data_IF_200366340391
#
_entry.id   IF_200366340391
#
_cell.length_a   1.000
_cell.length_b   1.000
_cell.length_c   1.000
_cell.angle_alpha   90.00
_cell.angle_beta   90.00
_cell.angle_gamma   90.00
#
_symmetry.space_group_name_H-M   'P 1'
#
loop_
_entity.id
_entity.type
_entity.pdbx_description
1 polymer ?
#
# COMPACT_ATOMS: atom_id res chain seq x y z
N UNK A 1 2.88 -34.49 -13.75
CA UNK A 1 2.27 -33.43 -12.66
C UNK A 1 3.00 -32.17 -12.73
N UNK A 2 2.27 -31.33 -14.14
CA UNK A 2 3.04 -29.97 -14.13
C UNK A 2 3.30 -29.41 -12.93
N UNK A 3 4.48 -28.97 -12.49
CA UNK A 3 4.72 -27.69 -11.21
C UNK A 3 4.18 -26.31 -12.21
N UNK A 4 3.37 -26.07 -12.28
CA UNK A 4 2.48 -24.93 -12.25
C UNK A 4 3.22 -23.86 -11.88
N UNK A 5 4.55 -22.87 -12.35
CA UNK A 5 4.98 -21.65 -11.55
C UNK A 5 4.11 -21.37 -10.32
N UNK A 6 4.57 -21.12 -8.71
CA UNK A 6 4.12 -20.47 -8.08
C UNK A 6 3.79 -19.11 -8.36
N UNK A 7 2.84 -18.62 -8.62
CA UNK A 7 2.75 -17.12 -9.01
C UNK A 7 3.32 -15.81 -8.58
N UNK A 8 4.32 -15.00 -9.33
CA UNK A 8 4.68 -14.02 -8.86
C UNK A 8 4.34 -13.40 -7.80
N UNK A 9 4.84 -12.29 -6.69
CA UNK A 9 4.12 -11.21 -5.78
C UNK A 9 3.05 -10.27 -6.75
N UNK A 10 3.54 -10.12 -7.89
CA UNK A 10 2.94 -8.89 -9.10
C UNK A 10 1.53 -9.90 -9.43
N UNK A 11 1.24 -10.82 -9.78
CA UNK A 11 0.19 -11.53 -10.25
C UNK A 11 -0.64 -11.49 -9.13
N UNK A 12 -0.29 -12.40 -8.06
CA UNK A 12 -1.08 -12.48 -6.36
C UNK A 12 -2.16 -11.23 -6.35
N UNK A 13 -1.05 -10.06 -6.63
CA UNK A 13 -1.78 -8.74 -6.27
C UNK A 13 -2.59 -8.52 -7.24
N UNK A 14 -2.28 -8.57 -8.54
CA UNK A 14 -3.84 -8.50 -9.22
C UNK A 14 -4.14 -8.66 -8.92
N UNK A 15 -4.48 -10.44 -9.16
CA UNK A 15 -5.35 -11.48 -8.77
C UNK A 15 -6.69 -10.86 -7.59
N UNK A 16 -5.68 -10.09 -6.87
CA UNK A 16 -6.74 -9.59 -5.35
C UNK A 16 -7.40 -8.69 -6.05
N UNK A 17 -6.84 -7.81 -7.01
CA UNK A 17 -8.06 -6.44 -7.15
C UNK A 17 -8.70 -7.07 -8.42
N UNK A 18 -9.26 -8.32 -8.44
CA UNK A 18 -10.30 -9.02 -9.42
C UNK A 18 -11.59 -8.43 -9.25
N UNK A 19 -11.71 -8.52 -7.94
CA UNK A 19 -13.27 -7.44 -7.31
C UNK A 19 -13.28 -6.55 -7.24
N UNK A 20 -12.28 -5.60 -7.62
CA UNK A 20 -12.42 -4.38 -7.29
C UNK A 20 -13.00 -3.96 -8.93
N UNK A 21 -14.05 -3.33 -9.03
CA UNK A 21 -14.69 -2.65 -10.19
C UNK A 21 -14.22 -1.08 -10.19
N UNK A 22 -13.82 -0.92 -11.43
CA UNK A 22 -13.53 0.45 -11.91
C UNK A 22 -14.23 1.41 -11.76
N UNK A 23 -15.67 1.27 -11.29
CA UNK A 23 -16.65 1.91 -11.44
C UNK A 23 -17.20 2.24 -9.87
N UNK A 24 -15.97 1.37 -8.94
CA UNK A 24 -16.34 1.94 -7.53
C UNK A 24 -14.90 2.33 -7.34
N UNK A 25 -13.82 2.00 -7.60
CA UNK A 25 -12.54 2.69 -7.99
C UNK A 25 -11.58 3.29 -8.97
N UNK A 26 -11.36 4.27 -8.00
CA UNK A 26 -9.90 4.86 -9.23
C UNK A 26 -8.45 4.02 -8.97
N UNK A 27 -8.42 3.28 -9.97
CA UNK A 27 -6.63 2.45 -9.97
C UNK A 27 -5.90 2.60 -10.56
N UNK A 28 -4.63 3.42 -10.27
CA UNK A 28 -3.81 4.27 -10.83
C UNK A 28 -2.16 3.61 -10.53
N UNK A 29 -1.36 3.90 -11.22
CA UNK A 29 -0.16 3.47 -10.79
C UNK A 29 1.12 4.09 -11.85
N UNK A 30 2.11 4.54 -10.94
CA UNK A 30 3.33 5.11 -12.03
C UNK A 30 3.70 4.31 -13.16
N UNK A 31 4.91 4.76 -13.73
CA UNK A 31 5.51 4.07 -14.72
C UNK A 31 6.57 3.05 -13.87
N UNK A 32 6.92 1.88 -14.79
CA UNK A 32 7.82 1.29 -13.97
C UNK A 32 9.33 2.03 -13.02
N UNK A 33 10.07 1.69 -11.94
CA UNK A 33 11.24 2.06 -11.45
C UNK A 33 12.40 2.18 -12.18
N UNK A 34 13.88 2.79 -12.64
CA UNK A 34 14.46 2.27 -13.40
C UNK A 34 15.79 1.50 -12.42
N UNK A 35 16.39 0.30 -12.58
CA UNK A 35 17.66 0.11 -11.77
C UNK A 35 18.14 1.23 -11.06
N UNK A 36 18.52 2.57 -12.14
CA UNK A 36 19.33 3.59 -11.04
C UNK A 36 18.39 4.06 -9.86
N UNK A 37 17.08 4.33 -10.16
CA UNK A 37 16.52 4.51 -9.04
C UNK A 37 16.03 3.70 -7.64
N UNK A 38 15.93 2.03 -8.34
CA UNK A 38 16.12 1.65 -7.37
C UNK A 38 17.53 1.45 -6.38
N UNK A 39 18.60 1.15 -7.10
CA UNK A 39 19.68 1.40 -6.79
C UNK A 39 20.21 2.58 -5.57
N UNK A 40 19.75 3.74 -6.29
CA UNK A 40 19.83 5.11 -5.19
C UNK A 40 18.53 4.75 -4.07
N UNK A 41 17.51 4.19 -3.97
CA UNK A 41 16.85 3.62 -2.80
C UNK A 41 17.85 3.29 -1.69
N UNK A 42 18.26 1.79 -2.48
CA UNK A 42 19.35 1.07 -1.94
C UNK A 42 19.68 1.41 -1.20
N UNK A 43 21.12 2.33 -1.56
CA UNK A 43 21.92 3.12 -0.98
C UNK A 43 21.43 4.29 0.06
N UNK A 44 20.27 5.25 -0.15
CA UNK A 44 19.93 5.52 1.03
C UNK A 44 19.11 5.11 2.12
N UNK A 45 18.94 4.12 1.98
CA UNK A 45 18.19 3.27 3.09
C UNK A 45 19.42 2.61 3.66
N UNK A 46 20.37 2.33 2.76
CA UNK A 46 21.60 1.25 3.42
C UNK A 46 20.94 -0.32 3.34
N UNK A 47 19.67 -0.99 2.53
CA UNK A 47 19.35 -1.65 2.94
C UNK A 47 19.14 -2.22 1.46
N UNK A 48 19.28 -3.81 0.91
CA UNK A 48 18.77 -4.16 -0.21
C UNK A 48 17.16 -4.38 -0.02
N UNK A 49 16.74 -4.18 -1.33
CA UNK A 49 15.20 -4.14 -2.08
C UNK A 49 14.84 -5.67 -2.00
N UNK A 50 14.40 -6.25 -1.16
CA UNK A 50 13.91 -7.58 -1.42
C UNK A 50 12.90 -7.97 -2.89
N UNK A 51 14.10 -9.11 -3.04
CA UNK A 51 13.49 -9.18 -5.17
C UNK A 51 12.26 -9.53 -5.54
N UNK A 52 11.19 -9.67 -4.47
CA UNK A 52 9.55 -10.05 -4.88
C UNK A 52 9.41 -8.09 -4.90
N UNK A 53 10.00 -7.61 -3.85
CA UNK A 53 9.63 -5.89 -4.12
C UNK A 53 10.19 -5.43 -5.76
N UNK A 54 11.37 -5.69 -5.31
CA UNK A 54 12.13 -5.15 -6.63
C UNK A 54 11.59 -5.39 -8.21
N UNK A 55 11.36 -6.55 -8.32
CA UNK A 55 10.29 -6.98 -9.40
C UNK A 55 9.11 -6.61 -9.51
N UNK A 56 8.45 -5.89 -8.58
CA UNK A 56 7.10 -4.87 -8.84
C UNK A 56 7.30 -3.61 -9.08
N UNK A 57 8.49 -2.94 -8.35
CA UNK A 57 8.93 -1.97 -8.67
C UNK A 57 9.37 -1.70 -10.38
N UNK A 58 9.48 -2.45 -10.37
CA UNK A 58 10.43 -2.67 -12.12
C UNK A 58 9.20 -2.91 -12.84
N UNK A 59 8.18 -3.19 -12.91
CA UNK A 59 6.59 -3.13 -13.80
C UNK A 59 5.92 -1.91 -12.78
N UNK A 60 4.23 -1.88 -14.10
CA UNK A 60 3.34 -1.21 -13.96
C UNK A 60 2.30 -1.43 -12.46
N UNK A 61 3.26 -1.64 -11.73
CA UNK A 61 2.42 -1.46 -10.25
C UNK A 61 3.62 -0.89 -9.01
N UNK A 62 4.14 -0.24 -9.65
CA UNK A 62 5.06 1.20 -8.94
C UNK A 62 4.26 2.13 -8.25
N UNK A 63 3.58 2.36 -7.45
CA UNK A 63 3.16 3.38 -6.68
C UNK A 63 1.14 3.17 -7.14
N UNK A 64 0.92 2.08 -7.26
CA UNK A 64 -0.12 1.35 -7.72
C UNK A 64 -1.12 1.83 -6.21
N UNK A 65 -1.83 2.55 -6.37
CA UNK A 65 -3.13 2.98 -5.67
C UNK A 65 -4.27 2.52 -6.27
N UNK A 66 -5.17 1.79 -4.80
CA UNK A 66 -6.36 1.54 -5.28
C UNK A 66 -7.73 2.91 -4.59
N UNK A 67 -8.38 3.60 -4.86
CA UNK A 67 -8.58 4.36 -4.37
C UNK A 67 -10.27 4.85 -4.42
N UNK A 68 -11.02 4.77 -3.41
CA UNK A 68 -12.24 4.51 -3.69
C UNK A 68 -12.52 5.95 -4.04
N UNK A 69 -13.96 5.96 -5.02
CA UNK A 69 -14.30 6.74 -6.34
C UNK A 69 -14.73 7.96 -4.91
N UNK A 70 -14.39 9.34 -5.07
CA UNK A 70 -14.75 10.51 -4.32
C UNK A 70 -16.22 10.66 -4.57
N UNK A 71 -17.22 9.75 -5.80
CA UNK A 71 -18.57 10.03 -5.36
C UNK A 71 -19.00 9.10 -4.54
N UNK A 72 -18.48 8.35 -4.15
CA UNK A 72 -18.81 7.40 -3.50
C UNK A 72 -18.30 7.27 -2.00
N UNK A 73 -16.56 7.78 -1.41
CA UNK A 73 -16.17 8.18 -1.08
C UNK A 73 -15.30 9.61 -0.42
N UNK A 74 -16.29 11.24 -0.47
CA UNK A 74 -15.87 12.02 -0.73
C UNK A 74 -14.76 12.49 0.68
N UNK A 75 -13.93 13.38 -0.05
CA UNK A 75 -12.60 13.57 1.15
C UNK A 75 -13.06 14.36 2.11
N UNK A 76 -12.71 13.57 3.45
CA UNK A 76 -13.01 14.72 4.79
C UNK A 76 -13.31 16.24 4.62
N UNK A 77 -13.70 17.14 5.35
CA UNK A 77 -13.28 18.39 5.66
C UNK A 77 -12.63 18.83 5.89
N UNK A 78 -11.82 19.83 6.53
CA UNK A 78 -11.20 19.99 7.74
C UNK A 78 -11.72 19.99 8.85
N UNK A 79 -11.06 19.73 9.98
CA UNK A 79 -11.86 19.18 11.14
C UNK A 79 -12.88 18.62 11.01
N UNK A 80 -13.38 17.63 10.36
CA UNK A 80 -13.94 16.49 10.52
C UNK A 80 -13.87 15.42 11.43
N UNK A 81 -14.58 15.03 12.21
CA UNK A 81 -14.70 13.95 13.34
C UNK A 81 -15.36 12.98 13.42
N UNK A 82 -14.79 11.77 13.13
CA UNK A 82 -15.50 10.53 12.50
C UNK A 82 -14.52 9.32 13.14
N UNK A 83 -15.14 8.10 12.84
CA UNK A 83 -14.87 6.76 13.44
C UNK A 83 -13.36 6.99 12.11
N UNK A 84 -11.53 6.87 12.90
CA UNK A 84 -10.64 6.99 12.15
C UNK A 84 -10.81 6.16 10.54
N UNK A 85 -11.38 4.86 10.59
CA UNK A 85 -12.24 4.42 9.08
C UNK A 85 -12.33 4.97 8.11
N UNK A 86 -13.77 6.04 8.58
CA UNK A 86 -13.77 6.95 7.56
C UNK A 86 -12.89 7.95 6.85
N UNK A 87 -11.59 8.04 7.31
CA UNK A 87 -10.86 9.00 6.77
C UNK A 87 -9.83 7.82 5.81
N UNK A 88 -9.84 6.56 5.49
CA UNK A 88 -8.96 5.19 4.34
C UNK A 88 -9.52 4.70 3.86
N UNK A 89 -9.04 5.94 2.47
CA UNK A 89 -11.11 5.74 1.45
C UNK A 89 -9.95 4.57 0.26
N UNK A 90 -8.41 4.21 0.90
CA UNK A 90 -7.58 3.24 -0.22
C UNK A 90 -6.61 2.27 0.00
N UNK A 91 -6.05 2.19 -0.72
CA UNK A 91 -4.40 1.14 -0.09
C UNK A 91 -3.44 1.71 -1.39
N UNK A 92 -2.62 1.43 -1.36
CA UNK A 92 -1.13 2.09 -1.97
C UNK A 92 0.12 0.93 -1.77
N UNK A 93 0.22 0.70 -2.95
CA UNK A 93 1.42 0.01 -3.06
C UNK A 93 2.42 0.79 -3.15
N UNK A 94 3.64 1.04 -2.76
CA UNK A 94 4.55 2.34 -2.50
C UNK A 94 5.92 1.91 -3.38
N UNK A 95 5.76 3.13 -4.39
CA UNK A 95 6.69 2.95 -5.30
C UNK A 95 8.45 3.69 -5.20
N UNK A 96 9.11 3.65 -6.26
CA UNK A 96 10.47 4.48 -6.19
C UNK A 96 10.28 5.07 -7.05
N UNK A 97 10.76 6.57 -7.26
CA UNK A 97 11.08 7.54 -8.38
C UNK A 97 10.13 8.04 -9.29
N UNK A 98 10.37 8.66 -10.13
CA UNK A 98 8.96 9.05 -11.40
C UNK A 98 8.35 10.76 -10.74
N UNK A 99 8.73 11.24 -11.82
CA UNK A 99 7.93 12.51 -12.51
C UNK A 99 6.47 12.60 -11.58
N UNK A 100 5.57 11.64 -11.90
CA UNK A 100 4.46 11.09 -11.60
C UNK A 100 4.17 10.83 -10.63
N UNK A 101 4.85 10.39 -9.39
CA UNK A 101 4.99 9.32 -8.13
C UNK A 101 4.50 10.39 -6.89
N UNK A 102 3.33 10.61 -6.39
CA UNK A 102 2.98 11.59 -5.43
C UNK A 102 4.01 11.02 -4.35
N UNK A 103 4.37 12.14 -2.91
CA UNK A 103 5.58 11.74 -2.19
C UNK A 103 4.43 10.95 -0.90
N UNK A 104 3.23 10.88 -1.20
CA UNK A 104 2.15 9.47 -0.19
C UNK A 104 2.84 8.49 -0.67
N UNK A 105 2.32 8.05 -1.69
CA UNK A 105 2.91 7.01 -2.40
C UNK A 105 4.40 6.78 -2.07
N UNK A 106 5.14 7.13 -1.95
CA UNK A 106 7.20 7.19 -1.94
C UNK A 106 7.45 6.10 -0.67
N UNK A 107 8.23 5.49 -1.33
CA UNK A 107 9.02 4.25 -0.52
C UNK A 107 9.92 5.10 0.54
N UNK A 108 10.85 6.23 -0.04
CA UNK A 108 11.74 7.02 0.68
C UNK A 108 11.15 8.23 1.59
N UNK A 109 10.12 8.51 1.42
CA UNK A 109 9.04 9.37 2.56
C UNK A 109 8.91 8.29 3.43
N UNK A 110 8.11 7.07 2.95
CA UNK A 110 7.47 5.87 4.22
C UNK A 110 8.94 5.78 4.99
N UNK A 111 9.82 5.07 4.20
CA UNK A 111 11.37 5.17 4.94
C UNK A 111 11.84 5.87 6.06
N UNK A 112 11.51 7.11 5.93
CA UNK A 112 11.99 8.33 6.37
C UNK A 112 11.67 8.33 7.65
N UNK A 113 9.83 8.18 7.34
CA UNK A 113 8.89 8.53 8.59
C UNK A 113 9.20 6.76 9.54
N UNK A 114 9.93 5.51 9.03
CA UNK A 114 9.81 4.29 10.30
C UNK A 114 11.55 4.67 9.83
N UNK A 115 11.96 5.50 9.77
CA UNK A 115 13.84 5.56 10.51
C UNK A 115 13.29 6.42 11.59
N UNK A 116 12.24 7.83 11.26
CA UNK A 116 11.99 8.51 12.84
C UNK A 116 11.18 7.68 13.83
N UNK A 117 10.51 7.10 13.47
CA UNK A 117 10.14 5.70 14.35
C UNK A 117 11.03 4.74 15.38
N UNK A 118 12.70 4.73 14.67
CA UNK A 118 13.41 3.70 15.26
C UNK A 118 13.53 2.64 14.07
N UNK A 119 12.82 2.26 13.15
CA UNK A 119 12.89 0.89 12.48
C UNK A 119 13.76 1.33 11.18
N UNK A 120 14.71 1.01 11.11
CA UNK A 120 15.61 1.02 10.50
C UNK A 120 15.65 -0.01 9.63
N UNK A 121 15.08 -1.17 9.74
CA UNK A 121 15.57 -3.02 8.76
C UNK A 121 14.27 -3.08 7.93
N UNK A 122 13.43 -2.44 7.51
CA UNK A 122 12.29 -2.30 6.91
C UNK A 122 11.99 -1.63 5.72
N UNK A 123 12.06 -2.48 4.69
CA UNK A 123 11.84 -1.77 3.45
C UNK A 123 9.96 -1.36 3.34
N UNK A 124 9.51 -0.90 3.03
CA UNK A 124 7.90 -0.27 3.20
C UNK A 124 7.37 -0.83 1.92
N UNK A 125 6.44 -1.84 1.92
CA UNK A 125 5.93 -2.14 0.64
C UNK A 125 4.11 -1.48 -0.21
N UNK A 126 3.53 -1.43 1.60
CA UNK A 126 1.80 -0.85 0.87
C UNK A 126 1.01 -0.46 2.43
N UNK A 127 0.76 0.87 2.03
CA UNK A 127 -0.09 1.43 3.13
C UNK A 127 -1.52 1.58 3.10
N UNK A 128 -2.41 1.77 4.01
CA UNK A 128 -3.81 1.78 3.66
C UNK A 128 -3.81 3.84 4.01
N UNK A 129 -4.15 4.26 2.40
CA UNK A 129 -4.09 5.60 2.29
C UNK A 129 -5.08 5.99 3.80
N UNK A 130 -4.43 6.91 4.01
CA UNK A 130 -4.68 8.41 5.01
C UNK A 130 -5.20 7.90 6.45
N UNK A 131 -4.23 6.94 6.72
CA UNK A 131 -4.21 5.82 8.00
C UNK A 131 -2.74 6.58 8.60
N UNK A 132 -2.17 6.82 7.62
CA UNK A 132 -0.60 7.28 8.09
C UNK A 132 0.04 7.05 9.33
N UNK A 133 0.36 5.83 9.88
CA UNK A 133 0.52 5.00 11.25
C UNK A 133 1.16 3.60 10.39
N UNK A 134 -0.17 2.74 9.91
CA UNK A 134 0.51 1.17 9.71
C UNK A 134 0.99 1.11 8.37
N UNK A 135 2.22 0.05 8.72
CA UNK A 135 3.27 -0.29 7.04
C UNK A 135 3.59 -1.39 7.16
N UNK A 136 3.43 -2.02 5.99
CA UNK A 136 4.03 -3.50 5.62
C UNK A 136 4.58 -3.34 4.76
N UNK A 137 5.90 -4.03 5.55
CA UNK A 137 7.06 -3.95 4.56
C UNK A 137 7.48 -5.19 4.69
N UNK A 138 8.85 -5.37 3.92
CA UNK A 138 9.72 -6.54 4.25
C UNK A 138 11.02 -6.24 4.58
N UNK A 139 11.91 -7.32 5.76
CA UNK A 139 13.18 -6.80 5.86
C UNK A 139 13.66 -7.86 4.70
N UNK A 140 15.26 -7.14 4.67
CA UNK A 140 16.32 -8.02 4.27
C UNK A 140 16.47 -9.14 3.85
N UNK A 141 15.45 -10.10 5.07
CA UNK A 141 15.69 -11.78 4.66
C UNK A 141 14.74 -12.09 4.56
N UNK A 142 13.38 -11.28 3.81
CA UNK A 142 11.97 -11.08 3.20
C UNK A 142 10.87 -11.72 4.30
N UNK A 143 11.23 -11.74 5.67
CA UNK A 143 10.41 -11.07 6.16
C UNK A 143 9.21 -10.25 6.48
N UNK A 144 8.10 -10.47 6.22
CA UNK A 144 7.05 -9.79 6.43
C UNK A 144 6.41 -9.24 7.59
N UNK A 145 6.72 -7.70 7.50
CA UNK A 145 6.42 -7.32 8.72
C UNK A 145 5.01 -6.18 8.98
N UNK A 146 4.29 -5.83 9.81
CA UNK A 146 3.66 -5.03 10.21
C UNK A 146 4.04 -4.07 11.00
N UNK A 147 4.13 -2.25 10.66
CA UNK A 147 4.94 -1.65 11.62
C UNK A 147 3.95 -0.23 11.78
N UNK A 148 4.32 0.20 12.87
CA UNK A 148 3.48 1.55 13.67
C UNK A 148 4.59 2.65 13.86
N UNK A 149 4.62 3.23 12.67
CA UNK A 149 5.37 4.46 13.18
C UNK A 149 5.27 5.57 14.61
N UNK A 150 4.28 5.69 15.18
CA UNK A 150 3.84 6.36 16.26
C UNK A 150 4.13 5.46 17.31
N UNK A 151 4.70 4.20 17.38
CA UNK A 151 5.00 3.69 18.60
C UNK A 151 6.33 3.19 18.59
N UNK A 152 6.79 2.88 16.95
CA UNK A 152 8.16 2.44 16.86
C UNK A 152 8.01 0.92 16.84
N UNK A 153 6.19 0.14 16.47
CA UNK A 153 6.44 -1.09 16.81
C UNK A 153 6.50 -2.40 15.30
N UNK A 154 7.04 -3.06 15.73
CA UNK A 154 7.18 -4.05 14.98
C UNK A 154 6.64 -5.45 15.10
N UNK A 155 5.43 -5.78 14.12
CA UNK A 155 5.06 -7.04 14.41
C UNK A 155 5.40 -8.25 13.33
N UNK A 156 6.16 -9.30 13.65
CA UNK A 156 6.35 -10.21 12.26
C UNK A 156 4.69 -11.22 11.86
N UNK A 157 4.10 -11.06 10.90
CA UNK A 157 2.71 -11.51 10.42
C UNK A 157 2.70 -12.70 10.10
N UNK A 158 3.94 -13.69 9.99
CA UNK A 158 4.13 -14.70 9.91
C UNK A 158 3.39 -15.39 8.20
N UNK A 159 2.75 -14.36 7.24
CA UNK A 159 2.07 -14.73 6.27
C UNK A 159 2.87 -14.06 5.05
N UNK A 160 2.46 -14.55 4.14
CA UNK A 160 3.54 -13.68 2.51
C UNK A 160 2.79 -12.15 2.48
N UNK A 161 3.37 -11.21 1.43
CA UNK A 161 3.03 -9.88 1.85
C UNK A 161 1.95 -9.99 0.37
N UNK A 162 1.68 -11.11 -0.16
CA UNK A 162 0.54 -10.99 -0.76
C UNK A 162 -0.71 -11.58 -0.49
N UNK A 163 -0.77 -12.01 0.46
CA UNK A 163 -1.53 -12.49 1.58
C UNK A 163 -2.52 -11.38 2.12
N UNK A 164 -1.52 -10.60 2.89
CA UNK A 164 -1.53 -9.26 3.45
C UNK A 164 -2.44 -8.52 3.03
N UNK A 165 -1.63 -8.19 1.77
CA UNK A 165 -2.28 -6.92 0.68
C UNK A 165 -3.83 -7.65 0.31
N UNK A 166 -4.02 -8.60 -0.31
CA UNK A 166 -5.38 -9.29 -0.32
C UNK A 166 -6.19 -9.24 0.82
N UNK A 167 -5.87 -9.20 2.44
CA UNK A 167 -6.82 -9.12 3.32
C UNK A 167 -7.05 -7.67 3.40
N UNK A 168 -6.20 -6.63 3.05
CA UNK A 168 -5.99 -5.09 3.12
C UNK A 168 -6.78 -4.96 1.53
N UNK A 169 -7.22 -5.19 0.95
CA UNK A 169 -8.18 -5.35 -0.66
C UNK A 169 -9.26 -5.51 0.06
N UNK A 170 -9.70 -6.86 0.59
CA UNK A 170 -11.14 -7.55 1.10
C UNK A 170 -11.62 -6.10 2.38
N UNK A 171 -11.00 -5.90 3.27
CA UNK A 171 -10.89 -4.79 4.33
C UNK A 171 -11.76 -3.15 3.53
N UNK A 172 -10.87 -2.95 2.25
CA UNK A 172 -11.14 -1.57 1.82
C UNK A 172 -12.75 -1.82 1.06
N UNK A 173 -12.60 -2.58 0.27
CA UNK A 173 -14.04 -3.40 0.41
C UNK A 173 -15.37 -3.01 1.11
N UNK A 174 -14.97 -3.48 2.28
CA UNK A 174 -16.14 -3.38 2.95
C UNK A 174 -16.24 -2.05 3.66
N UNK A 175 -15.05 -1.35 4.03
CA UNK A 175 -14.91 0.33 4.20
C UNK A 175 -15.72 0.93 3.32
N UNK A 176 -15.42 0.73 2.09
CA UNK A 176 -16.28 1.25 1.12
C UNK A 176 -17.52 1.17 0.59
N UNK A 177 -18.24 -0.57 0.93
CA UNK A 177 -19.48 -0.88 1.28
C UNK A 177 -20.22 0.21 3.00
N UNK A 178 -19.42 0.29 3.88
CA UNK A 178 -19.56 1.12 5.19
C UNK A 178 -20.04 2.86 5.15
N UNK A 179 -19.10 3.06 4.19
CA UNK A 179 -19.06 4.27 3.79
C UNK A 179 -20.57 4.89 2.83
N UNK A 180 -20.65 3.88 2.26
CA UNK A 180 -22.06 3.70 0.87
C UNK A 180 -22.99 3.77 2.35
N UNK A 181 -23.43 2.84 2.60
CA UNK A 181 -24.23 2.65 3.81
C UNK A 181 -24.68 3.87 4.99
N UNK A 182 -23.32 4.24 5.25
CA UNK A 182 -23.26 5.88 6.04
C UNK A 182 -23.88 7.02 5.59
N UNK A 183 -23.53 6.84 4.07
CA UNK A 183 -23.94 8.22 3.62
C UNK A 183 -25.42 8.25 3.15
N UNK A 184 -26.04 6.91 2.81
CA UNK A 184 -27.27 6.56 2.62
C UNK A 184 -27.91 6.95 4.08
N UNK A 185 -27.76 6.30 5.14
CA UNK A 185 -28.30 6.63 6.66
C UNK A 185 -28.07 8.36 6.58
N UNK A 186 -27.38 9.36 6.25
CA UNK A 186 -27.39 10.89 5.96
C UNK A 186 -27.86 11.59 4.72
N UNK A 187 -28.95 10.82 3.99
CA UNK A 187 -29.32 10.95 2.81
C UNK A 187 -27.92 12.14 2.11
N UNK A 188 -26.96 11.26 2.03
CA UNK A 188 -26.23 11.77 0.93
C UNK A 188 -25.50 11.01 -0.58
N UNK A 189 -26.89 9.98 -0.33
CA UNK A 189 -26.72 9.38 -1.76
C UNK A 189 -28.12 8.61 -2.37
#
# INVERSE_FOLDING_TARGET
MSDSPTPGLRDQLIDALQETGRDEYEIVAAGPATDEQVAALEAALGLRVPAPLRDLLGDRLNGLAVLARTELWPPAEPYDVGPAWTFWPGLVVLGVGGEDLPGWASIEVRALQLREAGITDVVPAFVVHGDGDRTWGLRPDGSVVLTWSTTGEVDELGTDLATAYREDVAALRQRTADMVALRRERGEL
#
